data_IF_592366381310
#
_entry.id   IF_592366381310
#
_cell.length_a   1.000
_cell.length_b   1.000
_cell.length_c   1.000
_cell.angle_alpha   90.00
_cell.angle_beta   90.00
_cell.angle_gamma   90.00
#
_symmetry.space_group_name_H-M   'P 1'
#
loop_
_entity.id
_entity.type
_entity.pdbx_description
1 polymer ?
#
# COMPACT_ATOMS: atom_id res chain seq x y z
N UNK A 1 -24.57 8.08 15.61
CA UNK A 1 -22.98 8.31 15.70
C UNK A 1 -22.30 8.00 14.65
N UNK A 2 -22.17 9.01 13.88
CA UNK A 2 -21.41 8.84 12.45
C UNK A 2 -19.99 8.16 12.75
N UNK A 3 -19.57 7.32 12.23
CA UNK A 3 -18.56 6.68 12.82
C UNK A 3 -17.92 6.90 11.36
N UNK A 4 -17.25 7.97 11.04
CA UNK A 4 -16.54 8.31 9.76
C UNK A 4 -15.04 8.36 10.33
N UNK A 5 -14.50 7.96 11.81
CA UNK A 5 -13.34 7.77 12.25
C UNK A 5 -12.62 6.54 12.01
N UNK A 6 -13.08 5.45 11.50
CA UNK A 6 -12.52 3.93 11.54
C UNK A 6 -12.58 3.93 10.15
N UNK A 7 -12.52 4.43 9.39
CA UNK A 7 -11.70 4.53 7.88
C UNK A 7 -10.25 5.23 7.74
N UNK A 8 -9.98 5.90 8.32
CA UNK A 8 -8.80 6.44 8.36
C UNK A 8 -7.42 5.87 9.28
N UNK A 9 -7.48 4.85 9.21
CA UNK A 9 -6.37 3.68 9.91
C UNK A 9 -4.77 3.90 9.58
N UNK A 10 -3.93 5.32 9.80
CA UNK A 10 -2.46 5.25 9.46
C UNK A 10 -2.53 3.72 9.67
N UNK A 11 -2.10 3.28 8.16
CA UNK A 11 -1.06 1.37 8.08
C UNK A 11 0.07 2.24 7.97
N UNK A 12 1.33 1.46 8.92
CA UNK A 12 2.77 1.49 8.63
C UNK A 12 3.28 0.16 8.40
N UNK A 13 3.70 0.35 7.25
CA UNK A 13 4.24 -0.85 6.31
C UNK A 13 5.37 -1.49 7.24
N UNK A 14 5.49 -2.79 8.26
CA UNK A 14 6.75 -2.67 9.25
C UNK A 14 7.74 -3.28 8.31
N UNK A 15 8.91 -2.79 8.36
CA UNK A 15 10.11 -3.54 7.39
C UNK A 15 9.49 -4.35 6.06
N UNK A 16 8.52 -3.89 5.40
CA UNK A 16 8.13 -4.07 4.09
C UNK A 16 8.78 -2.94 2.93
N UNK A 17 9.50 -3.35 2.00
CA UNK A 17 10.00 -2.62 1.07
C UNK A 17 9.13 -2.08 0.17
N UNK A 18 8.37 -1.24 -0.33
CA UNK A 18 7.52 -0.87 -1.38
C UNK A 18 8.47 0.02 -2.33
N UNK A 19 8.42 -0.39 -3.79
CA UNK A 19 9.05 0.25 -4.53
C UNK A 19 8.61 1.77 -4.88
N UNK A 20 8.98 3.13 -5.00
CA UNK A 20 9.05 3.89 -5.34
C UNK A 20 9.81 4.91 -6.37
N UNK A 21 8.85 5.50 -6.95
CA UNK A 21 9.91 6.67 -7.74
C UNK A 21 9.10 8.33 -7.34
N UNK A 22 10.23 9.45 -7.55
CA UNK A 22 9.70 10.43 -7.95
C UNK A 22 9.46 11.03 -9.11
N UNK A 23 8.08 11.13 -9.67
CA UNK A 23 8.13 11.69 -11.03
C UNK A 23 7.12 12.70 -11.19
N UNK A 24 7.62 14.03 -11.69
CA UNK A 24 6.59 15.29 -12.04
C UNK A 24 6.36 15.67 -10.52
N UNK A 25 7.36 15.60 -9.73
CA UNK A 25 6.88 16.02 -8.11
C UNK A 25 5.67 15.43 -7.28
N UNK A 26 5.47 14.44 -7.63
CA UNK A 26 4.70 13.20 -7.83
C UNK A 26 5.09 11.76 -7.10
N UNK A 27 4.80 11.59 -5.47
CA UNK A 27 5.41 9.66 -5.53
C UNK A 27 4.70 9.26 -6.27
N UNK A 28 5.14 7.94 -6.76
CA UNK A 28 4.43 6.57 -7.37
C UNK A 28 4.63 5.93 -6.87
N UNK A 29 4.49 4.80 -6.80
CA UNK A 29 4.37 3.80 -5.70
C UNK A 29 4.10 2.17 -6.66
N UNK A 30 4.47 1.01 -6.32
CA UNK A 30 4.38 -0.16 -6.99
C UNK A 30 3.02 -0.89 -6.57
N UNK A 31 1.88 -0.89 -7.49
CA UNK A 31 0.79 -1.18 -6.70
C UNK A 31 0.76 -2.61 -5.94
N UNK A 32 1.74 -3.76 -6.77
CA UNK A 32 2.06 -4.75 -6.36
C UNK A 32 2.54 -5.53 -4.82
N UNK A 33 3.75 -3.99 -4.23
CA UNK A 33 4.33 -3.65 -3.28
C UNK A 33 3.31 -3.66 -2.27
N UNK A 34 2.49 -2.55 -2.65
CA UNK A 34 1.45 -2.06 -1.82
C UNK A 34 0.39 -3.40 -1.23
N UNK A 35 -0.38 -4.22 -2.62
CA UNK A 35 -1.13 -4.87 -2.58
C UNK A 35 -0.11 -6.30 -1.21
N UNK A 36 0.55 -6.56 -1.78
CA UNK A 36 1.74 -7.83 -1.05
C UNK A 36 1.53 -7.27 0.49
N UNK A 37 2.22 -6.07 1.23
CA UNK A 37 2.04 -5.27 2.01
C UNK A 37 1.10 -4.85 2.75
N UNK A 38 0.02 -5.16 2.14
CA UNK A 38 -1.09 -4.59 3.14
C UNK A 38 -1.75 -6.08 3.00
N UNK A 39 -1.98 -7.42 2.68
CA UNK A 39 -2.70 -8.72 2.42
C UNK A 39 -1.70 -9.32 3.09
N UNK A 40 -0.51 -9.24 3.51
CA UNK A 40 0.63 -10.25 3.47
C UNK A 40 0.39 -11.58 2.65
N UNK A 41 0.14 -11.01 0.77
CA UNK A 41 0.15 -12.21 0.09
C UNK A 41 1.38 -12.70 -0.12
N UNK A 42 1.44 -14.18 -0.53
CA UNK A 42 2.67 -14.70 -1.10
C UNK A 42 2.67 -14.46 -2.33
N UNK A 43 2.16 -14.17 -3.32
CA UNK A 43 1.95 -13.83 -4.57
C UNK A 43 0.92 -13.25 -4.88
N UNK A 44 1.09 -11.36 -4.38
CA UNK A 44 0.57 -10.12 -4.89
C UNK A 44 0.57 -10.29 -6.20
N UNK A 45 0.74 -10.69 -7.18
CA UNK A 45 1.09 -10.34 -8.75
C UNK A 45 0.32 -11.28 -9.43
N UNK A 46 -0.48 -12.32 -8.85
CA UNK A 46 -1.45 -13.05 -9.73
C UNK A 46 -2.49 -13.34 -10.80
N UNK A 47 -3.26 -11.70 -10.22
CA UNK A 47 -4.28 -11.31 -11.18
C UNK A 47 -4.05 -10.74 -12.79
N UNK A 48 -2.74 -10.74 -13.13
CA UNK A 48 -2.88 -9.73 -14.32
C UNK A 48 -1.59 -10.65 -14.90
#
# INVERSE_FOLDING_TARGET
MNNSDELNKLVIFKDKTIRKILHNNKWWFSVVDVVGALTDSSDPGAYW
#
